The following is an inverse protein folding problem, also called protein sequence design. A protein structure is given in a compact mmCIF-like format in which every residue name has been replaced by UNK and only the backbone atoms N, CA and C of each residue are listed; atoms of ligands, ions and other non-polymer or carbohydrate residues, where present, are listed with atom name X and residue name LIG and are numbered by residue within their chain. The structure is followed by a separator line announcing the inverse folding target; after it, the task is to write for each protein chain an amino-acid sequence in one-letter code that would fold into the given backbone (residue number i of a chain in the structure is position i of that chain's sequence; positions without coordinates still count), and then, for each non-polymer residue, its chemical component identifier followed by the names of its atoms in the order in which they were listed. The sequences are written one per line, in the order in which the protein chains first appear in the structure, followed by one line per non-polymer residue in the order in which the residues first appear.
data_IF_904487953258
#
_entry.id   IF_904487953258
#
_cell.length_a   1.000
_cell.length_b   1.000
_cell.length_c   1.000
_cell.angle_alpha   90.00
_cell.angle_beta   90.00
_cell.angle_gamma   90.00
#
_symmetry.space_group_name_H-M   'P 1'
#
loop_
_entity.id
_entity.type
_entity.pdbx_description
1 polymer ?
#
# COMPACT_ATOMS: atom_id res chain seq x y z
N UNK A 1 -22.40 -0.94 14.01
CA UNK A 1 -20.54 -0.20 13.98
C UNK A 1 -20.18 1.20 14.08
N UNK A 2 -20.15 1.88 15.10
CA UNK A 2 -19.75 3.02 15.69
C UNK A 2 -18.08 3.28 15.01
N UNK A 3 -17.35 2.79 14.94
CA UNK A 3 -15.94 3.20 14.50
C UNK A 3 -15.39 1.98 13.35
N UNK A 4 -14.14 2.37 13.05
CA UNK A 4 -13.41 1.00 12.18
C UNK A 4 -13.32 0.08 13.36
N UNK A 5 -12.87 -1.38 13.12
CA UNK A 5 -12.55 -2.50 14.23
C UNK A 5 -11.64 -3.48 12.94
N UNK A 6 -10.67 -3.75 13.63
CA UNK A 6 -9.59 -5.27 13.05
C UNK A 6 -10.88 -6.47 13.41
N UNK A 7 -10.90 -7.23 12.51
CA UNK A 7 -10.68 -8.72 12.54
C UNK A 7 -9.48 -9.65 12.35
N UNK A 8 -8.69 -10.13 13.10
CA UNK A 8 -7.71 -11.15 13.38
C UNK A 8 -8.48 -12.70 12.89
N UNK A 9 -8.13 -13.10 11.97
CA UNK A 9 -7.71 -14.27 11.34
C UNK A 9 -6.99 -15.14 12.26
N UNK A 10 -6.03 -14.86 12.11
CA UNK A 10 -4.94 -15.59 12.43
C UNK A 10 -3.77 -14.52 13.36
N UNK A 11 -2.77 -15.53 14.34
CA UNK A 11 -1.51 -14.51 14.63
C UNK A 11 -0.75 -15.05 14.32
N UNK A 12 0.08 -14.35 12.97
CA UNK A 12 1.65 -14.79 12.88
C UNK A 12 2.73 -14.43 13.80
N UNK A 13 3.41 -14.90 13.90
CA UNK A 13 4.64 -14.53 14.48
C UNK A 13 5.84 -13.67 13.78
N UNK A 14 5.96 -12.62 13.82
CA UNK A 14 6.24 -11.46 12.86
C UNK A 14 7.35 -11.15 13.55
N UNK A 15 9.08 -10.91 13.09
CA UNK A 15 10.14 -10.52 13.69
C UNK A 15 10.47 -8.89 12.56
N UNK A 16 10.86 -8.13 13.20
CA UNK A 16 10.72 -7.06 12.58
C UNK A 16 10.17 -6.42 11.13
N UNK A 17 8.91 -6.65 11.91
CA UNK A 17 8.39 -6.27 10.44
C UNK A 17 8.36 -5.23 9.39
N UNK A 18 8.71 -5.00 8.52
CA UNK A 18 8.21 -3.56 7.48
C UNK A 18 6.35 -3.96 6.79
N UNK A 19 5.86 -2.71 7.43
CA UNK A 19 4.24 -2.40 6.56
C UNK A 19 4.69 -1.97 5.30
N UNK A 20 3.69 -2.63 4.13
CA UNK A 20 3.56 -2.35 2.62
C UNK A 20 2.26 -1.86 2.63
N UNK A 21 1.88 -0.85 2.35
CA UNK A 21 0.08 -0.25 1.80
C UNK A 21 0.16 -0.06 0.34
N UNK A 22 -0.93 -0.58 -0.28
CA UNK A 22 -1.62 -0.63 -1.65
C UNK A 22 -2.16 -0.28 -1.75
N UNK A 23 -3.12 0.73 -1.50
CA UNK A 23 -4.67 1.17 -1.80
C UNK A 23 -5.19 1.12 -3.19
N UNK A 24 -6.12 1.26 -3.46
CA UNK A 24 -6.77 2.02 -4.92
C UNK A 24 -6.32 3.49 -4.78
N UNK A 25 -6.53 4.57 -5.67
CA UNK A 25 -5.96 5.64 -6.11
C UNK A 25 -5.85 6.15 -7.68
N UNK A 26 -5.21 6.76 -8.02
CA UNK A 26 -4.78 7.22 -9.20
C UNK A 26 -4.01 6.16 -9.85
N UNK A 27 -4.57 5.32 -11.14
CA UNK A 27 -4.35 4.52 -12.04
C UNK A 27 -4.79 3.24 -11.00
N UNK A 28 -4.55 3.17 -9.81
CA UNK A 28 -4.90 2.02 -9.13
C UNK A 28 -3.14 0.96 -8.60
N UNK A 29 -2.32 2.38 -9.10
CA UNK A 29 -1.08 2.03 -9.33
C UNK A 29 -0.42 1.03 -7.59
N UNK A 30 -0.58 1.85 -6.71
CA UNK A 30 -0.78 0.99 -5.01
C UNK A 30 -1.44 -0.56 -5.30
N UNK A 31 -2.50 -0.35 -5.81
CA UNK A 31 -3.35 -1.81 -5.42
C UNK A 31 -2.64 -2.67 -6.37
N UNK A 32 -2.51 -2.55 -6.81
CA UNK A 32 -1.61 -3.20 -8.34
C UNK A 32 -0.43 -3.75 -8.04
N UNK A 33 0.13 -3.21 -7.33
CA UNK A 33 1.82 -3.18 -6.78
C UNK A 33 1.41 -4.27 -5.41
N UNK A 34 0.82 -3.56 -4.72
CA UNK A 34 0.26 -4.88 -3.67
C UNK A 34 -0.36 -6.01 -3.90
N UNK A 35 -0.95 -6.43 -4.75
CA UNK A 35 -1.18 -7.52 -5.36
C UNK A 35 -0.61 -8.15 -6.06
N UNK A 36 0.58 -7.53 -6.91
CA UNK A 36 1.57 -8.36 -7.11
C UNK A 36 2.90 -8.98 -6.29
N UNK A 37 2.85 -8.03 -4.89
CA UNK A 37 3.32 -8.62 -3.88
C UNK A 37 2.95 -9.26 -3.32
N UNK A 38 1.53 -9.54 -3.42
CA UNK A 38 0.71 -10.89 -2.45
C UNK A 38 0.97 -12.26 -3.46
N UNK A 39 0.70 -12.07 -4.69
CA UNK A 39 1.06 -13.18 -5.23
C UNK A 39 2.24 -13.57 -5.48
N UNK A 40 3.54 -12.24 -5.64
CA UNK A 40 5.03 -13.06 -5.83
C UNK A 40 5.03 -13.82 -4.68
N UNK A 41 4.87 -13.55 -3.46
CA UNK A 41 5.67 -13.92 -2.06
C UNK A 41 4.16 -15.39 -1.69
N UNK A 42 3.36 -15.36 -2.28
CA UNK A 42 2.08 -16.14 -1.93
C UNK A 42 2.08 -15.71 -0.57
N UNK A 43 1.61 -14.82 -0.02
CA UNK A 43 1.54 -14.01 1.11
C UNK A 43 -0.04 -14.35 1.72
N UNK A 44 0.24 -14.55 3.07
CA UNK A 44 -1.04 -15.30 3.75
C UNK A 44 -1.77 -14.27 4.31
N UNK A 45 -3.49 -14.21 4.31
CA UNK A 45 -4.23 -13.57 4.53
C UNK A 45 -4.15 -13.65 6.16
N UNK A 46 -4.19 -12.32 7.18
CA UNK A 46 -4.10 -12.48 8.96
C UNK A 46 -4.90 -11.92 9.53
N UNK A 47 -5.42 -10.48 8.85
CA UNK A 47 -6.65 -9.59 9.45
C UNK A 47 -7.02 -8.94 8.54
N UNK A 48 -8.65 -8.39 8.76
CA UNK A 48 -9.65 -7.61 8.34
C UNK A 48 -9.66 -6.43 8.96
N UNK A 49 -9.33 -5.32 8.28
CA UNK A 49 -10.16 -3.94 9.39
C UNK A 49 -11.75 -3.01 8.26
N UNK A 50 -12.54 -3.21 8.72
CA UNK A 50 -13.84 -2.89 8.75
C UNK A 50 -13.60 -1.43 9.31
N UNK A 51 -14.77 -0.63 8.28
CA UNK A 51 -15.02 0.81 8.69
C UNK A 51 -16.39 1.44 8.31
N UNK A 52 -17.21 1.88 9.55
CA UNK A 52 -18.40 2.32 9.26
C UNK A 52 -18.66 3.45 7.71
N UNK A 53 -17.01 4.09 7.44
CA UNK A 53 -17.13 5.56 6.58
C UNK A 53 -16.53 4.63 5.01
N UNK A 54 -16.83 3.18 5.32
CA UNK A 54 -16.51 2.88 3.87
C UNK A 54 -17.90 2.81 3.23
N UNK A 55 -18.06 3.08 1.82
CA UNK A 55 -19.19 3.25 1.09
C UNK A 55 -20.20 1.50 1.21
N UNK A 56 -21.71 2.16 1.37
CA UNK A 56 -22.82 1.28 1.77
C UNK A 56 -23.00 0.25 0.28
N UNK A 57 -22.16 -0.43 -0.20
CA UNK A 57 -22.34 -1.92 -0.60
C UNK A 57 -21.63 -2.82 -0.19
N UNK A 58 -21.96 -4.11 -0.79
CA UNK A 58 -21.58 -5.36 -0.50
C UNK A 58 -20.79 -5.55 -1.97
N UNK A 59 -19.40 -6.71 -1.80
CA UNK A 59 -19.12 -7.07 -2.86
C UNK A 59 -19.30 -8.74 -3.05
N UNK A 60 -19.38 -9.32 -4.32
CA UNK A 60 -20.07 -10.53 -4.22
C UNK A 60 -18.89 -11.06 -4.66
N UNK A 61 -18.23 -12.41 -4.22
CA UNK A 61 -17.37 -12.80 -5.21
C UNK A 61 -17.96 -14.07 -6.66
N UNK A 62 -16.41 -14.74 -6.61
CA UNK A 62 -17.15 -15.51 -7.63
C UNK A 62 -17.89 -16.63 -7.51
N UNK A 63 -17.98 -17.04 -6.44
CA UNK A 63 -19.42 -18.10 -5.95
C UNK A 63 -20.41 -17.45 -5.36
N UNK A 64 -21.06 -16.16 -5.72
CA UNK A 64 -22.55 -15.56 -5.21
C UNK A 64 -22.26 -14.94 -3.58
N UNK A 65 -21.04 -15.21 -3.13
CA UNK A 65 -20.81 -14.90 -1.07
C UNK A 65 -20.89 -13.34 -1.32
N UNK A 66 -21.58 -12.75 -0.43
CA UNK A 66 -21.29 -10.99 -0.33
C UNK A 66 -20.11 -11.28 0.80
N UNK A 67 -19.50 -9.98 1.31
CA UNK A 67 -18.99 -9.11 1.95
C UNK A 67 -19.05 -7.93 2.21
N UNK A 68 -18.80 -7.45 3.27
CA UNK A 68 -18.65 -5.88 2.94
C UNK A 68 -17.16 -5.42 2.66
N UNK A 69 -17.00 -4.06 2.30
CA UNK A 69 -15.71 -3.99 1.76
C UNK A 69 -14.85 -3.32 3.41
N UNK A 70 -13.40 -3.73 2.94
CA UNK A 70 -12.66 -3.61 4.21
C UNK A 70 -11.54 -3.53 2.99
N UNK A 71 -10.04 -3.20 4.23
CA UNK A 71 -9.11 -3.60 3.99
C UNK A 71 -8.32 -5.16 4.20
N UNK A 72 -7.33 -5.51 3.41
CA UNK A 72 -6.72 -6.97 4.24
C UNK A 72 -5.44 -6.96 4.56
N UNK A 73 -5.32 -7.06 5.38
CA UNK A 73 -3.58 -7.12 5.93
C UNK A 73 -3.55 -9.05 5.52
N UNK A 74 -2.29 -8.95 4.65
CA UNK A 74 -1.69 -9.97 4.68
C UNK A 74 -0.23 -10.18 5.29
N UNK A 75 0.89 -11.77 5.38
CA UNK A 75 1.88 -11.65 5.80
C UNK A 75 2.80 -12.58 5.10
N UNK A 76 4.39 -12.09 5.00
CA UNK A 76 5.17 -12.77 4.67
C UNK A 76 6.55 -12.87 5.31
N UNK A 77 6.85 -14.08 5.55
CA UNK A 77 7.94 -14.81 6.15
C UNK A 77 8.66 -14.26 5.50
N UNK A 78 10.30 -13.61 6.21
CA UNK A 78 11.27 -13.79 5.06
C UNK A 78 12.78 -13.72 6.53
N UNK A 79 13.90 -13.90 5.56
CA UNK A 79 14.98 -14.12 6.47
C UNK A 79 15.25 -13.74 7.88
N UNK A 80 14.96 -11.54 7.40
CA UNK A 80 15.30 -10.98 8.17
C UNK A 80 14.31 -9.75 8.40
N UNK A 81 13.21 -9.61 7.72
CA UNK A 81 11.97 -8.46 7.88
C UNK A 81 10.75 -8.99 7.09
N UNK A 82 10.11 -9.34 7.98
CA UNK A 82 8.86 -9.92 7.80
C UNK A 82 7.95 -8.99 7.07
N UNK A 83 7.20 -8.94 6.00
CA UNK A 83 6.36 -8.20 5.49
C UNK A 83 5.03 -8.08 5.69
N UNK A 84 4.39 -6.69 6.10
CA UNK A 84 2.67 -6.89 6.23
C UNK A 84 2.36 -6.22 5.36
N UNK A 85 1.66 -6.70 4.39
CA UNK A 85 0.98 -6.11 3.45
C UNK A 85 -0.50 -5.84 3.29
N UNK A 86 -0.95 -4.55 3.43
CA UNK A 86 -2.25 -4.46 3.45
C UNK A 86 -2.84 -3.96 2.06
N UNK A 87 -4.41 -4.18 1.69
CA UNK A 87 -4.76 -3.78 0.27
C UNK A 87 -6.23 -3.67 0.37
N UNK A 88 -6.76 -2.80 -0.11
CA UNK A 88 -8.28 -3.05 -0.23
C UNK A 88 -9.07 -2.88 -1.32
N UNK A 89 -10.60 -2.78 -1.31
CA UNK A 89 -10.98 -2.88 -2.80
C UNK A 89 -11.37 -0.89 -2.76
N UNK A 90 -11.46 -0.03 -1.73
CA UNK A 90 -12.32 1.08 -1.52
C UNK A 90 -11.00 1.91 -0.70
N UNK A 91 -11.16 2.87 -0.25
CA UNK A 91 -11.06 3.85 0.40
C UNK A 91 -12.35 5.05 1.09
N UNK A 92 -12.33 5.39 2.38
CA UNK A 92 -13.43 6.08 2.51
C UNK A 92 -13.61 7.51 1.46
N UNK A 93 -15.28 7.69 1.32
CA UNK A 93 -15.33 9.07 0.24
C UNK A 93 -14.26 10.11 0.70
N UNK A 94 -13.85 10.44 -0.83
CA UNK A 94 -13.17 11.64 -0.71
C UNK A 94 -13.32 12.91 -0.30
N UNK A 95 -14.71 13.22 0.19
CA UNK A 95 -15.54 14.22 0.95
C UNK A 95 -15.50 14.16 2.40
N UNK A 96 -15.24 12.93 3.20
CA UNK A 96 -15.03 12.69 4.23
C UNK A 96 -13.92 12.22 4.92
N UNK A 97 -13.26 13.67 5.04
CA UNK A 97 -11.70 14.08 5.43
C UNK A 97 -11.63 13.21 6.98
N UNK A 98 -12.25 13.14 7.83
CA UNK A 98 -12.66 12.55 8.83
C UNK A 98 -12.48 11.33 8.95
N UNK A 99 -12.86 10.59 8.32
CA UNK A 99 -13.19 8.77 8.05
C UNK A 99 -11.51 8.71 7.45
N UNK A 100 -10.87 9.58 6.85
CA UNK A 100 -10.10 8.84 6.09
C UNK A 100 -8.88 9.30 7.33
N UNK A 101 -8.43 9.85 8.46
CA UNK A 101 -8.07 10.31 9.60
C UNK A 101 -8.15 8.77 10.47
N UNK A 102 -9.92 8.66 10.63
CA UNK A 102 -10.16 7.60 11.59
C UNK A 102 -9.28 6.37 10.83
N UNK A 103 -9.43 5.80 10.00
CA UNK A 103 -9.22 4.92 8.82
C UNK A 103 -7.64 4.72 9.18
N UNK A 104 -7.02 5.52 8.72
CA UNK A 104 -5.39 5.66 8.47
C UNK A 104 -4.44 5.75 10.00
N UNK A 105 -5.47 6.10 10.44
CA UNK A 105 -5.04 6.11 12.19
C UNK A 105 -4.70 4.62 13.00
N UNK A 106 -5.99 4.01 13.03
CA UNK A 106 -6.41 2.64 13.23
C UNK A 106 -6.00 1.61 12.71
N UNK A 107 -5.50 2.13 11.55
CA UNK A 107 -4.24 1.05 10.93
C UNK A 107 -2.58 1.19 11.19
N UNK A 108 -2.48 2.50 11.27
CA UNK A 108 -1.45 2.89 12.12
C UNK A 108 -1.21 2.24 13.45
N UNK A 109 -2.07 2.21 14.32
CA UNK A 109 -2.56 1.61 15.96
C UNK A 109 -2.28 -0.01 15.51
N UNK A 110 -2.87 -0.58 14.29
CA UNK A 110 -2.68 -1.73 14.35
C UNK A 110 -1.11 -2.30 14.07
N UNK A 111 -0.48 -1.64 13.01
CA UNK A 111 0.55 -1.94 12.44
C UNK A 111 2.10 -1.67 13.63
N UNK A 112 1.42 -0.78 14.80
CA UNK A 112 2.41 -0.71 15.74
C UNK A 112 2.85 -2.02 16.17
N UNK A 113 1.20 -2.34 16.69
CA UNK A 113 0.85 -3.50 17.63
C UNK A 113 1.41 -4.80 17.30
N UNK A 114 2.07 -4.89 16.11
CA UNK A 114 2.82 -5.81 15.23
C UNK A 114 4.09 -5.99 15.02
N UNK A 115 4.79 -4.54 16.08
CA UNK A 115 5.82 -4.22 15.86
C UNK A 115 6.72 -3.84 14.56
N UNK A 116 6.00 -3.10 13.94
CA UNK A 116 6.09 -2.22 12.54
C UNK A 116 6.92 -0.88 12.75
N UNK A 117 7.93 -0.50 12.47
CA UNK A 117 8.95 0.14 13.00
C UNK A 117 8.61 1.22 11.56
N UNK A 118 9.35 0.42 10.58
CA UNK A 118 9.31 0.90 8.93
C UNK A 118 7.59 0.91 7.88
N UNK A 119 7.44 1.81 7.44
CA UNK A 119 6.19 1.99 6.62
C UNK A 119 6.83 2.36 5.10
N UNK A 120 6.04 1.44 3.73
CA UNK A 120 6.25 1.67 2.78
C UNK A 120 4.52 2.31 2.02
N UNK A 121 4.28 3.22 1.59
CA UNK A 121 2.96 3.52 1.25
C UNK A 121 3.26 3.56 -0.29
N UNK A 122 2.15 2.71 -1.48
CA UNK A 122 2.28 2.63 -2.39
C UNK A 122 0.94 3.58 -3.45
N UNK A 123 1.42 4.14 -4.09
CA UNK A 123 0.48 5.09 -4.92
C UNK A 123 0.74 5.26 -6.55
N UNK A 124 -0.51 5.79 -7.46
CA UNK A 124 -0.12 6.44 -8.30
C UNK A 124 0.08 8.54 -8.47
N UNK A 125 0.86 8.89 -8.91
CA UNK A 125 0.88 10.31 -8.92
C UNK A 125 0.48 10.75 -10.42
N UNK A 126 -0.42 11.75 -11.23
CA UNK A 126 -1.21 12.03 -12.28
C UNK A 126 0.12 13.31 -12.88
N UNK A 127 0.99 12.75 -13.46
CA UNK A 127 2.27 13.42 -14.20
C UNK A 127 2.44 12.79 -15.68
N UNK A 128 2.36 13.56 -16.49
CA UNK A 128 2.13 12.79 -18.00
C UNK A 128 3.88 13.63 -17.97
N UNK A 129 4.43 13.05 -17.83
CA UNK A 129 5.67 12.81 -18.50
C UNK A 129 6.24 11.78 -19.58
N UNK A 130 7.36 12.03 -20.54
CA UNK A 130 7.60 11.06 -21.63
C UNK A 130 8.21 9.71 -21.05
N UNK A 131 9.05 10.09 -19.75
CA UNK A 131 9.51 8.71 -19.29
C UNK A 131 8.69 7.92 -18.08
N UNK A 132 8.11 7.15 -17.72
CA UNK A 132 7.67 6.47 -16.52
C UNK A 132 8.30 6.08 -15.28
N UNK A 133 8.40 6.85 -14.17
CA UNK A 133 9.31 6.91 -13.14
C UNK A 133 8.50 7.05 -11.63
N UNK A 134 9.57 6.06 -10.98
CA UNK A 134 8.91 6.28 -9.62
C UNK A 134 9.68 7.52 -8.45
N UNK A 135 8.65 8.23 -8.08
CA UNK A 135 8.87 9.26 -7.11
C UNK A 135 8.64 8.94 -5.82
N UNK A 136 9.15 9.71 -5.28
CA UNK A 136 9.26 9.28 -3.84
C UNK A 136 8.91 10.74 -2.76
N UNK A 137 8.30 10.15 -1.53
CA UNK A 137 8.33 11.07 -0.29
C UNK A 137 8.61 10.84 0.96
N UNK A 138 9.69 11.00 1.77
CA UNK A 138 10.03 10.20 2.84
C UNK A 138 9.95 11.12 4.05
N UNK A 139 9.50 10.15 5.28
CA UNK A 139 9.49 10.99 6.39
C UNK A 139 11.05 11.92 7.36
N UNK A 140 12.21 11.44 6.30
CA UNK A 140 13.56 11.82 6.48
C UNK A 140 14.07 12.57 5.47
N UNK A 141 14.74 13.09 5.19
CA UNK A 141 16.34 13.67 4.38
C UNK A 141 16.47 12.65 4.19
N UNK A 142 17.67 11.98 5.17
CA UNK A 142 18.33 10.89 4.83
C UNK A 142 17.39 9.62 4.28
N UNK A 143 16.49 9.09 4.35
CA UNK A 143 15.88 8.24 3.24
C UNK A 143 15.49 8.67 2.08
N UNK A 144 15.24 9.66 2.05
CA UNK A 144 14.86 10.43 0.35
C UNK A 144 16.26 9.97 -0.19
N UNK A 145 17.49 10.85 -0.12
CA UNK A 145 18.69 10.43 -0.12
C UNK A 145 18.73 8.90 -1.02
N UNK A 146 18.53 7.96 0.44
CA UNK A 146 19.32 6.52 0.37
C UNK A 146 17.88 5.40 -0.68
N UNK A 147 16.51 6.21 -1.23
CA UNK A 147 16.07 5.76 -2.12
C UNK A 147 16.29 6.59 -3.46
N UNK A 148 16.72 7.51 -3.82
CA UNK A 148 17.27 8.08 -4.94
C UNK A 148 18.55 7.45 -5.00
N UNK A 149 19.86 7.23 -4.67
CA UNK A 149 20.32 6.19 -4.51
C UNK A 149 19.86 5.11 -5.35
N UNK A 150 18.92 4.33 -5.03
CA UNK A 150 18.25 3.51 -5.51
C UNK A 150 17.60 3.72 -6.93
N UNK A 151 17.46 4.75 -7.37
CA UNK A 151 16.96 5.10 -8.71
C UNK A 151 15.43 5.81 -8.80
N UNK A 152 15.28 5.93 -7.07
CA UNK A 152 13.71 7.19 -7.21
C UNK A 152 14.01 8.27 -7.30
N UNK A 153 13.09 9.46 -7.93
CA UNK A 153 13.05 10.74 -7.79
C UNK A 153 12.12 11.50 -6.90
N UNK A 154 12.67 12.38 -6.23
CA UNK A 154 12.01 12.94 -5.03
C UNK A 154 11.12 13.93 -5.60
N UNK A 155 9.58 13.41 -5.08
CA UNK A 155 8.65 13.93 -5.45
C UNK A 155 8.61 15.26 -4.40
N UNK A 156 9.19 16.29 -5.26
CA UNK A 156 9.40 18.01 -4.63
C UNK A 156 7.84 18.69 -4.78
N UNK A 157 7.54 19.79 -3.45
CA UNK A 157 6.70 20.39 -3.36
C UNK A 157 4.97 20.15 -4.05
N UNK A 158 4.64 18.51 -4.29
CA UNK A 158 3.59 17.80 -4.35
C UNK A 158 2.68 17.68 -3.13
N UNK A 159 1.76 16.93 -3.46
CA UNK A 159 0.82 16.95 -2.92
C UNK A 159 0.27 15.12 -2.78
N UNK A 160 0.12 14.24 -1.42
CA UNK A 160 -0.26 13.16 -1.91
C UNK A 160 -1.40 12.95 -1.29
N UNK A 161 -2.03 12.59 -1.76
CA UNK A 161 -3.92 12.32 -1.57
C UNK A 161 -4.36 10.95 -1.16
N UNK A 162 -5.36 10.97 -0.21
CA UNK A 162 -5.70 9.36 0.85
C UNK A 162 -5.30 8.99 1.12
N UNK A 163 -5.33 7.66 1.53
CA UNK A 163 -4.35 6.93 2.61
C UNK A 163 -3.14 7.04 2.31
N UNK A 164 -2.57 7.03 0.78
CA UNK A 164 -1.00 6.55 0.54
C UNK A 164 -0.43 8.00 0.94
N UNK A 165 -0.68 9.51 1.20
CA UNK A 165 0.34 10.37 2.04
C UNK A 165 -0.11 10.68 3.35
N UNK A 166 -1.62 10.23 3.90
CA UNK A 166 -1.91 10.89 5.24
C UNK A 166 -1.43 9.30 6.10
N UNK A 167 -1.60 7.98 5.85
CA UNK A 167 -0.71 6.86 6.62
C UNK A 167 0.93 7.36 6.64
N UNK A 168 1.45 7.78 6.05
CA UNK A 168 3.01 8.03 5.94
C UNK A 168 3.23 9.19 6.95
N UNK A 169 2.06 10.26 6.45
CA UNK A 169 2.27 11.79 7.21
C UNK A 169 1.75 11.26 9.09
N UNK A 170 0.79 10.40 9.35
CA UNK A 170 0.82 9.62 10.46
C UNK A 170 1.95 9.30 10.89
N UNK A 171 1.90 8.20 10.25
CA UNK A 171 3.62 7.64 10.75
C UNK A 171 4.93 8.17 11.44
N UNK A 172 4.99 9.60 10.28
CA UNK A 172 5.64 10.58 10.77
C UNK A 172 6.17 11.04 12.71
N UNK A 173 4.29 11.61 12.72
CA UNK A 173 4.13 11.85 13.69
C UNK A 173 4.63 11.01 14.82
N UNK A 174 4.32 9.66 14.67
CA UNK A 174 4.56 8.75 15.72
C UNK A 174 6.14 7.92 15.57
N UNK A 175 6.64 8.80 14.76
CA UNK A 175 8.24 8.55 14.77
C UNK A 175 8.88 7.54 14.42
N UNK A 176 7.51 6.80 13.55
CA UNK A 176 8.20 5.45 12.58
C UNK A 176 8.35 5.95 11.15
N UNK A 177 9.70 5.10 10.86
CA UNK A 177 10.36 5.81 9.54
C UNK A 177 9.56 5.10 8.20
N UNK A 178 9.39 6.12 7.74
CA UNK A 178 8.80 5.07 5.83
C UNK A 178 8.72 5.80 4.90
N UNK A 179 8.56 5.84 3.48
CA UNK A 179 8.47 6.31 2.53
C UNK A 179 7.35 5.77 1.74
N UNK A 180 7.04 6.83 0.82
CA UNK A 180 5.92 6.56 -0.53
C UNK A 180 6.73 6.50 -1.63
N UNK A 181 6.04 5.39 -2.42
CA UNK A 181 6.55 4.79 -3.53
C UNK A 181 5.37 5.47 -4.82
N UNK A 182 5.29 6.53 -5.30
CA UNK A 182 4.39 6.94 -6.53
C UNK A 182 5.21 6.90 -7.92
N UNK A 183 4.21 5.81 -8.77
CA UNK A 183 4.19 5.68 -9.75
C UNK A 183 3.38 7.11 -10.71
N UNK A 184 4.46 6.80 -11.45
CA UNK A 184 3.76 8.17 -12.88
C UNK A 184 2.59 7.47 -13.50
N UNK A 185 1.45 7.71 -13.44
CA UNK A 185 0.00 7.78 -14.19
C UNK A 185 -0.82 8.88 -14.80
N UNK A 186 -1.47 8.18 -16.22
CA UNK A 186 -2.40 9.24 -16.31
C UNK A 186 -3.72 9.24 -15.19
N UNK A 187 -3.81 8.12 -14.73
CA UNK A 187 -5.00 8.33 -13.21
C UNK A 187 -6.16 8.01 -13.97
N UNK A 188 -6.50 7.78 -15.38
CA UNK A 188 -8.32 7.83 -15.41
C UNK A 188 -8.67 6.10 -15.59
N UNK A 189 -7.61 5.59 -15.93
CA UNK A 189 -7.89 3.94 -15.31
C UNK A 189 -6.67 3.15 -14.92
N UNK A 190 -7.26 1.83 -14.49
CA UNK A 190 -6.16 1.09 -14.00
C UNK A 190 -4.99 0.95 -14.67
N UNK A 191 -3.85 1.30 -14.55
CA UNK A 191 -2.40 1.46 -15.24
C UNK A 191 -1.55 0.38 -14.86
N UNK A 192 -1.41 -0.54 -15.20
CA UNK A 192 -1.00 -1.86 -14.90
C UNK A 192 0.84 -1.98 -14.96
N UNK A 193 1.13 -0.50 -15.71
CA UNK A 193 2.46 -0.77 -16.36
C UNK A 193 3.27 0.14 -15.02
N UNK A 194 2.18 1.24 -14.59
CA UNK A 194 3.02 2.04 -13.35
C UNK A 194 2.83 0.93 -12.26
N UNK A 195 2.08 0.27 -11.84
CA UNK A 195 1.76 -0.70 -11.10
C UNK A 195 2.46 -1.53 -10.69
N UNK A 196 3.60 -2.00 -12.07
CA UNK A 196 4.32 -3.03 -11.73
C UNK A 196 5.66 -2.33 -11.80
N UNK A 197 5.76 -1.25 -12.30
CA UNK A 197 6.94 -0.51 -12.34
C UNK A 197 7.15 0.06 -10.88
N UNK A 198 6.01 0.69 -9.93
CA UNK A 198 6.41 0.28 -8.69
C UNK A 198 6.84 -0.81 -7.78
N UNK A 199 5.76 -1.87 -8.13
CA UNK A 199 6.30 -3.40 -7.53
C UNK A 199 7.68 -3.54 -7.86
N UNK A 200 8.17 -3.50 -9.43
CA UNK A 200 10.19 -3.68 -9.45
C UNK A 200 10.66 -3.22 -8.42
N UNK A 201 10.56 -1.62 -8.46
CA UNK A 201 11.26 -0.76 -7.58
C UNK A 201 11.16 -1.24 -6.52
N UNK A 202 10.02 -1.70 -5.36
CA UNK A 202 10.14 -1.96 -4.29
C UNK A 202 11.22 -3.16 -4.32
N UNK A 203 10.77 -4.50 -5.04
CA UNK A 203 11.34 -5.71 -4.91
C UNK A 203 12.94 -4.88 -5.32
N UNK A 204 13.37 -4.59 -5.70
CA UNK A 204 15.10 -4.06 -5.68
C UNK A 204 15.21 -3.43 -4.34
N UNK A 205 14.35 -2.24 -4.16
CA UNK A 205 14.77 -2.04 -2.83
C UNK A 205 14.59 -2.93 -1.27
N UNK A 206 14.28 -3.75 -1.50
CA UNK A 206 13.75 -5.23 -0.71
C UNK A 206 15.32 -6.04 -0.90
N UNK A 207 15.87 -6.15 -2.02
CA UNK A 207 16.96 -7.18 -2.39
C UNK A 207 16.52 -8.17 -2.88
N UNK A 208 15.11 -8.14 -3.66
CA UNK A 208 14.64 -9.29 -3.95
C UNK A 208 14.75 -9.19 -5.69
N UNK A 209 15.19 -10.34 -6.61
CA UNK A 209 14.61 -10.23 -7.75
C UNK A 209 13.91 -11.20 -8.21
N UNK A 210 13.55 -10.48 -9.33
CA UNK A 210 11.95 -10.71 -10.06
C UNK A 210 12.88 -11.99 -10.85
N UNK A 211 12.22 -12.87 -11.06
CA UNK A 211 12.59 -14.21 -11.64
C UNK A 211 11.33 -13.74 -12.90
N UNK A 212 12.45 -14.16 -14.39
CA UNK A 212 11.94 -14.18 -15.45
C UNK A 212 10.29 -14.85 -15.75
N UNK A 213 9.37 -14.25 -16.39
CA UNK A 213 8.20 -14.81 -16.35
C UNK A 213 7.01 -13.87 -15.77
N UNK A 214 7.25 -12.95 -14.46
CA UNK A 214 6.25 -12.23 -13.72
C UNK A 214 6.31 -10.89 -15.08
N UNK A 215 5.61 -10.79 -15.72
CA UNK A 215 5.13 -9.68 -16.29
C UNK A 215 3.96 -8.78 -16.04
N UNK A 216 3.49 -8.00 -16.68
CA UNK A 216 2.28 -6.79 -16.55
C UNK A 216 0.94 -7.38 -16.21
N UNK A 217 1.23 -8.53 -17.21
CA UNK A 217 -0.52 -9.29 -17.24
C UNK A 217 -0.57 -10.34 -15.94
N UNK A 218 0.12 -10.47 -15.30
CA UNK A 218 -0.10 -10.83 -13.99
C UNK A 218 -0.95 -10.27 -12.76
N UNK A 219 -0.83 -8.97 -13.07
CA UNK A 219 -1.61 -7.66 -12.08
C UNK A 219 -3.66 -8.81 -12.43
N UNK A 220 -4.41 -8.51 -11.46
CA UNK A 220 -5.78 -8.86 -11.31
C UNK A 220 -6.27 -8.14 -12.45
N UNK A 221 -7.32 -8.67 -13.40
CA UNK A 221 -7.88 -7.92 -13.52
C UNK A 221 -8.91 -7.56 -12.72
N UNK A 222 -9.66 -6.10 -12.92
CA UNK A 222 -10.40 -5.53 -12.25
C UNK A 222 -12.09 -6.38 -12.30
#
# INVERSE_FOLDING_TARGET
MDKPYLRKLSTPTLENPVFVQGLPGFGNVGRIAAHLLIKFFDAKPFAELYSPSFPDYVSINAVGVCHLPRYEFYYVPMEKNNLVIMTGEIQPSFEDVVAHYQVCDEVIDFVETLGCHFIITMGGIPITEEKAQVYIAATSPRLAAEFMEKGAVIYSKGRIVGGTGLTLALAKERKMEGVSLLGTTTGFRADREAGFLVFKFLMKALGKEIKEGLGENNAPEE
#
